data_IF_261832852232
#
_entry.id   IF_261832852232
#
_cell.length_a   1.000
_cell.length_b   1.000
_cell.length_c   1.000
_cell.angle_alpha   90.00
_cell.angle_beta   90.00
_cell.angle_gamma   90.00
#
_symmetry.space_group_name_H-M   'P 1'
#
loop_
_entity.id
_entity.type
_entity.pdbx_description
1 polymer ?
#
# COMPACT_ATOMS: atom_id res chain seq x y z
N UNK A 1 -21.57 15.30 22.46
CA UNK A 1 -20.53 16.25 21.53
C UNK A 1 -18.54 16.27 22.10
N UNK A 2 -18.32 15.41 21.53
CA UNK A 2 -16.91 15.05 22.11
C UNK A 2 -16.23 16.82 22.31
N UNK A 3 -16.09 17.39 23.07
CA UNK A 3 -14.94 18.74 22.64
C UNK A 3 -13.62 18.81 22.06
N UNK A 4 -13.81 19.53 20.78
CA UNK A 4 -12.49 19.24 20.39
C UNK A 4 -11.46 19.88 20.84
N UNK A 5 -10.31 19.17 20.60
CA UNK A 5 -8.86 20.16 21.21
C UNK A 5 -8.82 21.36 20.65
N UNK A 6 -7.93 22.12 20.99
CA UNK A 6 -7.50 23.52 20.22
C UNK A 6 -6.40 23.07 19.35
N UNK A 7 -6.02 21.84 19.29
CA UNK A 7 -5.01 21.38 18.63
C UNK A 7 -5.87 20.87 17.27
N UNK A 8 -6.81 19.60 17.62
CA UNK A 8 -7.90 19.05 16.79
C UNK A 8 -8.24 20.05 15.66
N UNK A 9 -8.63 21.08 16.66
CA UNK A 9 -9.55 22.33 15.86
C UNK A 9 -8.16 23.30 15.09
N UNK A 10 -7.25 23.49 15.47
CA UNK A 10 -6.27 24.01 14.13
C UNK A 10 -6.08 23.22 13.43
N UNK A 11 -5.44 22.01 13.25
CA UNK A 11 -5.86 21.04 12.23
C UNK A 11 -7.04 20.76 11.57
N UNK A 12 -8.36 21.32 12.26
CA UNK A 12 -9.70 21.01 10.67
C UNK A 12 -9.50 22.30 10.37
N UNK A 13 -9.44 23.41 10.82
CA UNK A 13 -9.42 24.98 10.54
C UNK A 13 -8.41 24.89 8.85
N UNK A 14 -7.19 24.01 9.37
CA UNK A 14 -6.49 23.97 8.13
C UNK A 14 -7.21 23.30 6.50
N UNK A 15 -8.07 22.56 7.38
CA UNK A 15 -8.63 21.96 5.83
C UNK A 15 -9.85 22.40 4.95
N UNK A 16 -9.95 24.34 5.82
CA UNK A 16 -10.86 24.97 5.24
C UNK A 16 -12.57 25.06 5.54
N UNK A 17 -12.71 24.34 6.44
CA UNK A 17 -14.06 24.34 7.12
C UNK A 17 -13.91 25.58 8.09
N UNK A 18 -15.07 26.29 8.19
CA UNK A 18 -15.56 27.31 9.24
C UNK A 18 -15.84 26.85 10.64
N UNK A 19 -15.64 27.15 11.53
CA UNK A 19 -15.94 26.57 12.79
C UNK A 19 -16.97 28.03 13.54
N UNK A 20 -17.57 27.84 14.27
CA UNK A 20 -18.46 28.68 15.22
C UNK A 20 -17.55 28.88 16.49
N UNK A 21 -17.58 30.15 16.65
CA UNK A 21 -16.40 30.45 17.62
C UNK A 21 -17.37 31.12 18.58
N UNK A 22 -18.22 31.25 18.80
CA UNK A 22 -19.45 31.69 19.66
C UNK A 22 -19.02 31.73 21.36
N UNK A 23 -17.94 30.00 21.81
CA UNK A 23 -18.27 29.95 23.27
C UNK A 23 -16.71 29.98 23.54
N UNK A 24 -15.75 30.60 22.74
CA UNK A 24 -14.08 30.53 23.00
C UNK A 24 -13.69 31.78 23.49
N UNK A 25 -13.08 31.43 25.31
CA UNK A 25 -12.12 32.59 25.97
C UNK A 25 -11.44 33.43 24.75
N UNK A 26 -10.93 34.80 25.39
CA UNK A 26 -9.54 35.06 25.17
C UNK A 26 -8.31 34.68 25.21
N UNK A 27 -8.16 33.08 26.27
CA UNK A 27 -7.16 32.69 26.55
C UNK A 27 -7.03 31.27 25.29
N UNK A 28 -8.42 30.43 24.98
CA UNK A 28 -8.29 29.51 24.03
C UNK A 28 -7.69 30.10 22.91
N UNK A 29 -8.74 31.20 22.36
CA UNK A 29 -7.96 32.20 21.00
C UNK A 29 -6.66 32.27 21.01
N UNK A 30 -5.95 32.55 21.61
CA UNK A 30 -4.81 32.96 21.86
C UNK A 30 -3.76 31.01 21.42
N UNK A 31 -4.19 30.84 22.41
CA UNK A 31 -3.54 29.40 22.12
C UNK A 31 -4.11 28.66 20.91
N UNK A 32 -5.25 28.79 20.23
CA UNK A 32 -5.22 28.38 19.05
C UNK A 32 -4.52 29.07 17.89
N UNK A 33 -4.58 30.31 18.11
CA UNK A 33 -3.84 31.22 16.90
C UNK A 33 -2.19 30.63 16.80
N UNK A 34 -1.64 30.16 18.21
CA UNK A 34 -0.36 29.64 18.57
C UNK A 34 0.01 28.16 17.61
N UNK A 35 -1.16 27.67 18.16
CA UNK A 35 -1.05 26.11 17.48
C UNK A 35 -1.44 26.22 15.96
N UNK A 36 -2.22 27.00 15.42
CA UNK A 36 -2.22 27.37 13.71
C UNK A 36 -1.47 27.53 13.57
N UNK A 37 -0.51 28.62 13.96
CA UNK A 37 0.78 29.25 13.36
C UNK A 37 1.68 28.22 13.29
N UNK A 38 1.92 27.29 14.40
CA UNK A 38 2.87 25.71 14.02
C UNK A 38 2.14 24.91 12.90
N UNK A 39 0.99 24.56 13.41
CA UNK A 39 0.28 23.76 12.06
C UNK A 39 1.05 24.27 10.58
N UNK A 40 0.68 25.52 10.40
CA UNK A 40 1.13 25.98 9.14
C UNK A 40 2.61 25.73 9.30
N UNK A 41 3.25 26.33 9.56
CA UNK A 41 4.46 25.94 9.64
C UNK A 41 4.98 24.12 9.25
N UNK A 42 4.62 23.85 10.12
CA UNK A 42 4.52 22.29 9.70
C UNK A 42 4.04 21.68 8.40
N UNK A 43 3.23 21.97 8.06
CA UNK A 43 2.48 21.77 7.05
C UNK A 43 3.60 22.35 5.46
N UNK A 44 3.98 23.38 5.94
CA UNK A 44 5.03 24.53 4.65
C UNK A 44 6.37 23.25 4.98
N UNK A 45 6.78 23.01 5.73
CA UNK A 45 8.09 22.32 5.53
C UNK A 45 7.79 20.36 4.87
N UNK A 46 6.66 20.28 5.86
CA UNK A 46 6.17 19.04 4.55
C UNK A 46 5.95 19.27 2.98
N UNK A 47 5.59 20.29 2.66
CA UNK A 47 5.37 20.67 1.56
C UNK A 47 6.73 20.73 0.65
N UNK A 48 7.47 21.37 1.54
CA UNK A 48 9.12 21.86 1.25
C UNK A 48 10.00 20.52 1.05
N UNK A 49 9.36 19.72 1.64
CA UNK A 49 9.90 18.74 1.37
C UNK A 49 9.82 17.32 0.44
N UNK A 50 8.53 17.41 -0.01
CA UNK A 50 7.76 16.88 -0.89
C UNK A 50 8.11 17.49 -2.28
N UNK A 51 8.42 18.93 -2.25
CA UNK A 51 8.75 19.28 -3.94
C UNK A 51 10.17 19.61 -3.57
N UNK A 52 10.73 19.06 -2.88
CA UNK A 52 12.49 19.11 -2.70
C UNK A 52 12.76 17.81 -3.50
N UNK A 53 11.69 16.75 -3.04
CA UNK A 53 12.29 15.26 -3.29
C UNK A 53 11.62 14.88 -4.47
N UNK A 54 10.46 15.61 -4.61
CA UNK A 54 10.12 15.56 -6.57
C UNK A 54 10.74 16.09 -7.24
N UNK A 55 11.36 17.17 -7.38
CA UNK A 55 12.61 17.70 -7.68
C UNK A 55 13.78 17.01 -7.80
N UNK A 56 13.94 16.58 -7.32
CA UNK A 56 15.48 15.31 -7.33
C UNK A 56 15.01 14.26 -8.21
N UNK A 57 13.98 13.89 -7.68
CA UNK A 57 13.35 12.79 -8.64
C UNK A 57 13.40 12.76 -10.52
N UNK A 58 12.88 13.90 -10.74
CA UNK A 58 12.67 14.32 -12.14
C UNK A 58 13.85 14.94 -12.54
N UNK A 59 14.98 15.32 -11.57
CA UNK A 59 16.62 15.50 -12.07
C UNK A 59 16.90 13.92 -12.43
N UNK A 60 17.11 12.93 -11.50
CA UNK A 60 17.59 11.63 -11.29
C UNK A 60 16.83 11.34 -12.94
N UNK A 61 14.99 11.24 -13.66
CA UNK A 61 14.80 11.02 -14.47
C UNK A 61 15.34 11.56 -15.67
N UNK A 62 14.95 12.55 -15.91
CA UNK A 62 16.21 13.43 -17.22
C UNK A 62 17.69 13.10 -16.87
N UNK A 63 18.27 12.98 -15.92
CA UNK A 63 19.93 11.96 -16.00
C UNK A 63 19.71 10.60 -16.93
N UNK A 64 18.75 9.74 -16.46
CA UNK A 64 18.16 8.42 -17.56
C UNK A 64 18.10 8.74 -18.32
N UNK A 65 17.61 9.53 -19.26
CA UNK A 65 17.08 9.96 -20.49
C UNK A 65 18.26 10.49 -21.18
N UNK A 66 18.92 11.25 -20.30
CA UNK A 66 20.51 12.00 -21.10
C UNK A 66 21.60 10.81 -20.96
N UNK A 67 21.21 9.74 -20.32
CA UNK A 67 22.67 8.71 -20.22
C UNK A 67 22.32 7.43 -21.15
N UNK A 68 21.22 7.21 -20.92
CA UNK A 68 20.87 5.90 -21.51
C UNK A 68 20.06 6.25 -22.77
N UNK A 69 20.29 5.60 -23.95
CA UNK A 69 19.59 6.39 -25.43
C UNK A 69 18.26 5.73 -25.46
N UNK A 70 18.60 4.42 -25.12
CA UNK A 70 17.25 3.24 -25.37
C UNK A 70 15.83 4.03 -24.50
N UNK A 71 16.23 4.83 -23.29
CA UNK A 71 15.27 5.82 -22.37
C UNK A 71 14.48 6.97 -23.41
N UNK A 72 15.60 7.46 -23.74
CA UNK A 72 15.55 8.39 -24.74
C UNK A 72 14.84 8.53 -25.79
N UNK A 73 14.30 7.25 -26.85
CA UNK A 73 14.08 6.83 -27.96
C UNK A 73 12.44 6.39 -27.78
N UNK A 74 11.74 6.49 -26.25
CA UNK A 74 10.63 6.85 -25.46
C UNK A 74 10.27 7.72 -25.79
N UNK A 75 8.39 7.66 -25.52
CA UNK A 75 7.71 8.74 -25.28
C UNK A 75 7.45 8.89 -23.94
N UNK A 76 7.95 10.43 -23.34
CA UNK A 76 8.18 10.56 -21.82
C UNK A 76 7.43 9.65 -21.29
N UNK A 77 6.02 10.14 -21.57
CA UNK A 77 5.48 8.78 -20.30
C UNK A 77 5.49 7.36 -20.52
N UNK A 78 6.04 7.03 -21.48
CA UNK A 78 6.36 5.31 -21.14
C UNK A 78 7.83 5.60 -20.69
N UNK A 79 8.52 6.20 -20.58
CA UNK A 79 9.49 5.95 -20.32
C UNK A 79 9.79 6.62 -19.12
N UNK A 80 9.03 7.42 -18.15
CA UNK A 80 8.73 8.06 -16.83
C UNK A 80 7.92 6.30 -16.45
N UNK A 81 7.36 5.93 -17.06
CA UNK A 81 6.57 4.66 -16.41
C UNK A 81 7.27 3.65 -16.21
N UNK A 82 8.42 3.25 -17.06
CA UNK A 82 9.72 2.21 -17.06
C UNK A 82 10.16 2.71 -15.79
N UNK A 83 10.26 3.94 -15.37
CA UNK A 83 11.15 4.39 -14.53
C UNK A 83 10.57 4.75 -13.61
N UNK A 84 9.54 4.54 -13.35
CA UNK A 84 8.69 4.53 -11.75
C UNK A 84 8.83 3.30 -11.09
N UNK A 85 8.39 2.29 -12.49
CA UNK A 85 8.47 0.81 -12.61
C UNK A 85 9.98 0.08 -11.84
N UNK A 86 10.94 0.61 -11.87
CA UNK A 86 12.45 0.51 -11.13
C UNK A 86 13.28 0.24 -12.52
N UNK A 87 12.88 0.35 -13.92
CA UNK A 87 14.04 0.35 -14.79
C UNK A 87 14.60 1.30 -15.44
N UNK A 88 15.80 1.93 -14.43
CA UNK A 88 16.63 3.29 -14.75
C UNK A 88 17.47 3.09 -15.57
N UNK A 89 18.21 1.92 -15.76
CA UNK A 89 19.46 1.64 -16.78
C UNK A 89 19.47 0.23 -17.67
N UNK A 90 19.73 0.08 -18.73
CA UNK A 90 19.86 -0.78 -19.78
C UNK A 90 20.05 -1.99 -19.05
N UNK A 91 20.60 -1.93 -18.35
CA UNK A 91 20.88 -3.76 -17.50
C UNK A 91 19.25 -4.38 -17.04
N UNK A 92 18.49 -3.52 -16.35
CA UNK A 92 17.10 -3.51 -15.93
C UNK A 92 16.54 -3.78 -17.08
N UNK A 93 16.48 -3.23 -17.79
CA UNK A 93 15.57 -3.76 -19.28
C UNK A 93 16.16 -5.03 -20.04
N UNK A 94 17.89 -5.12 -20.01
CA UNK A 94 18.02 -6.79 -20.45
C UNK A 94 17.70 -7.61 -19.04
N UNK A 95 17.53 -7.25 -18.07
CA UNK A 95 16.82 -8.45 -17.30
C UNK A 95 15.06 -8.79 -17.79
N UNK A 96 14.48 -7.78 -17.67
CA UNK A 96 13.04 -8.37 -18.65
C UNK A 96 12.95 -8.69 -19.91
N UNK A 97 12.05 -10.03 -19.60
CA UNK A 97 11.38 -10.47 -21.35
C UNK A 97 10.48 -9.55 -21.90
N UNK A 98 10.62 -9.74 -22.83
CA UNK A 98 8.85 -9.04 -24.00
C UNK A 98 8.42 -8.97 -22.82
N UNK A 99 7.54 -9.99 -22.39
CA UNK A 99 5.86 -10.09 -21.61
C UNK A 99 5.90 -9.42 -20.36
N UNK A 100 7.32 -9.54 -20.17
CA UNK A 100 7.41 -8.35 -18.27
C UNK A 100 6.78 -7.18 -18.99
N UNK A 101 7.18 -6.43 -19.54
CA UNK A 101 7.47 -4.88 -20.34
C UNK A 101 6.20 -4.74 -20.41
N UNK A 102 5.20 -5.65 -21.49
CA UNK A 102 3.78 -5.81 -21.65
C UNK A 102 3.03 -5.87 -20.60
N UNK A 103 3.50 -6.46 -20.10
CA UNK A 103 2.17 -6.62 -18.56
C UNK A 103 2.09 -5.38 -17.70
N UNK A 104 2.54 -3.99 -18.42
CA UNK A 104 3.09 -2.87 -17.70
C UNK A 104 2.03 -2.31 -18.44
N UNK A 105 0.59 -1.91 -17.54
CA UNK A 105 -0.44 -0.95 -18.25
C UNK A 105 0.38 0.52 -18.75
N UNK A 106 0.16 0.68 -20.12
CA UNK A 106 0.45 1.63 -20.65
C UNK A 106 1.73 1.40 -21.58
N UNK A 107 2.12 0.21 -21.48
CA UNK A 107 3.61 -0.14 -22.45
C UNK A 107 2.89 -1.24 -23.34
N UNK A 108 3.10 -0.39 -24.80
CA UNK A 108 2.67 -1.56 -25.57
C UNK A 108 3.74 -1.90 -26.58
N UNK A 109 3.51 -2.10 -27.74
CA UNK A 109 3.92 -3.16 -28.83
C UNK A 109 5.25 -1.88 -29.93
N UNK A 110 4.50 -0.99 -30.04
CA UNK A 110 5.02 0.26 -29.74
C UNK A 110 6.60 0.37 -29.57
N UNK A 111 5.84 0.42 -28.44
CA UNK A 111 7.25 1.07 -27.17
C UNK A 111 8.19 -0.17 -27.05
N UNK A 112 8.14 -1.51 -26.73
CA UNK A 112 8.71 -2.54 -27.01
C UNK A 112 9.58 -2.87 -28.74
N UNK A 113 9.20 -2.11 -29.59
CA UNK A 113 9.60 -1.93 -31.01
C UNK A 113 10.85 -0.55 -30.10
N UNK A 114 10.37 0.36 -29.92
CA UNK A 114 11.39 1.52 -30.11
C UNK A 114 12.55 1.05 -29.10
N UNK A 115 12.34 0.56 -28.11
CA UNK A 115 13.34 -0.29 -27.20
C UNK A 115 14.53 -1.17 -27.99
N UNK A 116 13.89 -2.01 -28.98
CA UNK A 116 14.56 -2.61 -29.88
C UNK A 116 15.17 -2.22 -30.56
N UNK A 117 14.56 -1.44 -31.21
CA UNK A 117 15.61 -0.52 -32.34
C UNK A 117 16.17 0.67 -31.72
N UNK A 118 16.53 0.97 -30.84
CA UNK A 118 17.29 1.76 -29.69
C UNK A 118 18.92 0.26 -28.98
N UNK A 119 18.82 -0.80 -29.49
CA UNK A 119 19.38 -1.82 -29.06
C UNK A 119 19.41 -2.71 -27.88
N UNK A 120 18.18 -3.15 -27.32
CA UNK A 120 17.60 -2.93 -26.22
C UNK A 120 17.34 -5.25 -26.24
N UNK A 121 18.15 -5.67 -25.67
CA UNK A 121 17.86 -7.56 -26.27
C UNK A 121 17.35 -7.62 -24.69
N UNK A 122 16.16 -8.40 -25.05
CA UNK A 122 15.31 -9.04 -23.59
C UNK A 122 15.72 -10.25 -23.89
N UNK A 123 15.59 -10.71 -21.96
CA UNK A 123 16.17 -11.72 -21.82
C UNK A 123 14.72 -13.00 -22.20
N UNK A 124 15.33 -13.92 -22.74
CA UNK A 124 14.35 -15.40 -23.41
C UNK A 124 13.71 -15.82 -21.91
N UNK A 125 14.23 -15.66 -20.95
CA UNK A 125 13.58 -15.66 -19.62
C UNK A 125 13.14 -14.89 -18.81
N UNK A 126 12.82 -14.42 -17.48
CA UNK A 126 12.47 -13.15 -16.68
C UNK A 126 13.81 -13.26 -15.58
N UNK A 127 15.14 -12.33 -15.69
CA UNK A 127 15.33 -12.22 -14.47
C UNK A 127 14.83 -11.21 -13.52
N UNK A 128 13.82 -10.58 -13.65
CA UNK A 128 13.39 -9.75 -12.38
C UNK A 128 13.21 -10.39 -11.27
N UNK A 129 14.17 -9.46 -10.07
CA UNK A 129 13.17 -9.83 -8.72
C UNK A 129 12.13 -10.10 -8.30
N UNK A 130 11.45 -11.41 -7.83
CA UNK A 130 10.50 -11.88 -7.56
C UNK A 130 10.07 -11.12 -6.20
N UNK A 131 9.59 -9.98 -6.31
CA UNK A 131 10.07 -9.36 -4.74
C UNK A 131 8.22 -8.99 -4.22
N UNK A 132 7.50 -9.57 -4.55
CA UNK A 132 5.97 -9.50 -4.10
C UNK A 132 5.34 -10.56 -4.65
N UNK A 133 4.36 -10.93 -3.27
CA UNK A 133 3.55 -12.14 -3.50
C UNK A 133 2.38 -11.28 -3.98
N UNK A 134 1.75 -12.48 -5.15
CA UNK A 134 0.21 -12.59 -5.46
C UNK A 134 -0.77 -13.56 -4.81
N UNK A 135 -2.08 -12.60 -4.08
CA UNK A 135 -2.41 -13.42 -2.72
C UNK A 135 -4.70 -13.17 -3.21
N UNK A 136 -4.82 -14.09 -3.01
CA UNK A 136 -6.36 -14.75 -3.18
C UNK A 136 -6.21 -14.26 -1.60
N UNK A 137 -7.17 -13.11 -1.48
CA UNK A 137 -8.12 -12.68 -0.53
C UNK A 137 -9.83 -13.58 -0.41
N UNK A 138 -10.07 -14.24 0.15
CA UNK A 138 -11.62 -14.65 0.01
C UNK A 138 -12.26 -13.98 1.70
N UNK A 139 -13.40 -13.72 1.20
CA UNK A 139 -14.87 -13.37 2.31
C UNK A 139 -15.60 -14.29 1.68
N UNK A 140 -16.26 -15.22 2.61
CA UNK A 140 -17.60 -15.62 2.46
C UNK A 140 -18.51 -15.65 3.73
N UNK A 141 -19.74 -15.15 3.07
CA UNK A 141 -20.25 -14.51 4.16
C UNK A 141 -21.87 -14.74 2.96
N UNK A 142 -23.10 -14.53 4.34
CA UNK A 142 -24.16 -13.68 3.13
C UNK A 142 -24.58 -14.96 1.82
N UNK A 143 -24.38 -16.01 1.77
CA UNK A 143 -24.71 -17.23 1.12
C UNK A 143 -23.43 -16.41 -0.58
N UNK A 144 -22.63 -16.13 -0.63
CA UNK A 144 -21.88 -14.89 -1.36
C UNK A 144 -20.23 -15.26 -1.13
N UNK A 145 -19.38 -15.36 -2.54
CA UNK A 145 -17.72 -15.41 -1.92
C UNK A 145 -17.65 -13.47 -2.79
N UNK A 146 -17.33 -12.93 -1.77
CA UNK A 146 -16.18 -11.96 -2.08
C UNK A 146 -14.67 -11.97 -2.42
N UNK A 147 -14.07 -12.57 -3.39
CA UNK A 147 -12.39 -12.02 -3.56
C UNK A 147 -11.76 -11.06 -4.03
N UNK A 148 -10.76 -11.16 -3.42
CA UNK A 148 -9.42 -9.79 -4.15
C UNK A 148 -8.49 -10.42 -4.41
N UNK A 149 -7.51 -10.31 -5.47
CA UNK A 149 -6.32 -11.07 -6.10
C UNK A 149 -5.44 -9.67 -6.28
N UNK A 150 -4.64 -9.54 -5.01
CA UNK A 150 -3.54 -8.91 -5.36
C UNK A 150 -1.79 -8.64 -5.14
N UNK A 151 -1.25 -8.00 -5.44
CA UNK A 151 0.27 -8.22 -5.76
C UNK A 151 0.36 -7.34 -3.93
N UNK A 152 1.01 -7.91 -3.29
CA UNK A 152 1.78 -7.49 -2.21
C UNK A 152 3.44 -7.37 -2.08
N UNK A 153 4.29 -6.48 -1.20
CA UNK A 153 5.34 -6.68 -1.42
C UNK A 153 6.03 -7.90 -0.01
N UNK A 154 7.05 -8.38 -0.67
CA UNK A 154 7.60 -9.46 0.52
C UNK A 154 7.82 -8.71 1.56
N UNK A 155 8.22 -7.79 1.65
CA UNK A 155 8.76 -6.88 3.16
C UNK A 155 7.77 -6.03 3.43
N UNK A 156 6.26 -6.43 3.14
CA UNK A 156 5.46 -5.72 3.55
C UNK A 156 5.04 -6.31 5.28
N UNK A 157 4.68 -5.60 6.15
CA UNK A 157 4.36 -6.79 7.47
C UNK A 157 2.90 -7.02 7.01
N UNK A 158 2.48 -7.91 8.14
CA UNK A 158 1.88 -8.60 8.27
C UNK A 158 0.12 -7.41 8.54
N UNK A 159 0.73 -6.28 9.68
CA UNK A 159 -0.40 -5.12 9.93
C UNK A 159 -0.69 -4.87 8.13
N UNK A 160 0.95 -4.21 7.79
CA UNK A 160 0.15 -3.32 6.27
C UNK A 160 -0.49 -4.22 5.56
N UNK A 161 -0.26 -5.99 5.25
CA UNK A 161 -1.50 -6.66 4.56
C UNK A 161 -2.53 -6.87 5.25
N UNK A 162 -3.21 -6.36 6.66
CA UNK A 162 -4.49 -6.46 6.72
C UNK A 162 -4.96 -5.08 6.40
N UNK A 163 -4.58 -3.65 6.49
CA UNK A 163 -4.57 -2.39 5.80
C UNK A 163 -5.05 -2.69 4.33
N UNK A 164 -4.51 -3.55 3.33
CA UNK A 164 -4.62 -3.93 2.11
C UNK A 164 -5.80 -4.68 2.29
N UNK A 165 -5.78 -5.68 3.15
CA UNK A 165 -7.52 -6.23 2.99
C UNK A 165 -8.60 -5.53 3.00
N UNK A 166 -8.42 -5.11 4.50
CA UNK A 166 -9.56 -4.09 4.23
C UNK A 166 -9.91 -2.94 3.71
N UNK A 167 -8.68 -2.17 3.21
CA UNK A 167 -9.03 -1.71 1.95
C UNK A 167 -9.69 -2.20 1.18
N UNK A 168 -9.68 -3.01 0.70
CA UNK A 168 -9.77 -3.71 -0.45
C UNK A 168 -11.01 -4.05 -0.92
N UNK A 169 -11.80 -4.77 0.60
CA UNK A 169 -12.92 -4.37 1.29
C UNK A 169 -14.03 -4.01 1.46
N UNK A 170 -13.51 -2.02 1.51
CA UNK A 170 -13.81 -1.11 1.77
C UNK A 170 -14.52 -0.76 3.29
N UNK A 171 -13.84 -1.62 3.84
CA UNK A 171 -13.85 -1.41 5.28
C UNK A 171 -12.91 -0.72 6.17
N UNK A 172 -13.19 0.03 7.18
CA UNK A 172 -12.06 0.92 8.01
C UNK A 172 -11.76 0.14 8.64
N UNK A 173 -10.54 0.42 8.87
CA UNK A 173 -9.85 -0.26 9.74
C UNK A 173 -9.27 0.02 11.80
N UNK A 174 -10.71 0.00 11.90
CA UNK A 174 -11.21 0.57 13.67
C UNK A 174 -10.95 -0.25 14.37
N UNK A 175 -10.89 -1.56 14.18
CA UNK A 175 -10.42 -2.66 14.91
C UNK A 175 -9.66 -3.59 15.39
N UNK A 176 -9.65 -4.26 16.41
CA UNK A 176 -7.98 -5.51 16.31
C UNK A 176 -8.12 -6.22 15.13
N UNK A 177 -7.01 -7.00 15.15
CA UNK A 177 -7.17 -7.98 13.81
C UNK A 177 -5.95 -9.08 14.57
N UNK A 178 -6.01 -10.09 13.31
CA UNK A 178 -4.78 -11.27 14.01
C UNK A 178 -4.89 -12.11 12.54
N UNK A 179 -3.78 -12.82 12.09
CA UNK A 179 -3.22 -13.84 11.40
C UNK A 179 -3.45 -15.41 11.88
N UNK A 180 -3.56 -16.25 11.44
CA UNK A 180 -3.96 -17.21 11.98
C UNK A 180 -3.26 -18.13 10.75
N UNK A 181 -1.76 -18.55 10.88
CA UNK A 181 -1.03 -19.18 9.84
C UNK A 181 -1.24 -20.53 9.60
N UNK A 182 -1.98 -21.10 9.94
CA UNK A 182 -2.25 -22.95 9.94
C UNK A 182 -4.12 -22.68 8.96
N UNK A 183 -4.92 -21.78 9.18
CA UNK A 183 -5.94 -21.16 8.75
C UNK A 183 -6.65 -21.16 9.94
N UNK A 184 -6.72 -22.03 11.14
CA UNK A 184 -8.02 -21.99 11.72
C UNK A 184 -7.96 -20.61 12.67
N UNK A 185 -9.32 -20.02 12.92
CA UNK A 185 -9.12 -18.92 13.85
C UNK A 185 -9.30 -19.50 15.03
N UNK A 186 -8.81 -19.11 15.99
CA UNK A 186 -8.29 -18.61 17.76
C UNK A 186 -7.45 -19.89 17.43
N UNK A 187 -6.31 -20.12 16.92
CA UNK A 187 -5.18 -21.38 16.82
C UNK A 187 -4.01 -20.46 17.71
N UNK A 188 -3.08 -21.74 18.12
CA UNK A 188 -1.84 -20.70 18.81
C UNK A 188 -0.80 -20.47 17.70
N UNK A 189 -0.95 -20.75 16.18
CA UNK A 189 -0.05 -20.97 15.23
C UNK A 189 -0.45 -18.75 14.82
N UNK A 190 -0.37 -17.83 15.37
CA UNK A 190 -1.33 -16.86 15.10
C UNK A 190 -0.15 -15.29 15.52
N UNK A 191 -0.75 -14.30 14.83
CA UNK A 191 0.44 -13.25 15.25
C UNK A 191 -1.15 -12.24 15.72
N UNK A 192 -1.14 -11.54 16.40
CA UNK A 192 -1.83 -10.36 16.93
C UNK A 192 -1.29 -9.02 16.73
N UNK A 193 -2.32 -7.96 16.29
CA UNK A 193 -1.91 -6.56 16.26
C UNK A 193 -1.20 -5.89 17.61
N UNK A 194 -0.62 -5.27 17.37
CA UNK A 194 0.24 -4.22 18.49
C UNK A 194 -0.81 -4.27 19.69
N UNK A 195 -2.30 -3.52 19.50
CA UNK A 195 -2.57 -3.23 19.69
C UNK A 195 -3.41 -4.46 21.58
N UNK A 196 -2.84 -5.32 21.31
CA UNK A 196 -3.33 -6.81 22.09
C UNK A 196 -2.06 -6.75 22.76
N UNK A 197 -0.84 -6.10 22.60
CA UNK A 197 0.46 -6.47 23.52
C UNK A 197 0.81 -5.34 24.30
N UNK A 198 -0.54 -4.97 24.79
CA UNK A 198 -0.77 -3.98 26.28
C UNK A 198 -0.27 -4.95 27.37
N UNK A 199 0.29 -4.06 28.75
CA UNK A 199 -0.22 -4.74 30.33
C UNK A 199 -1.24 -5.52 30.61
N UNK A 200 -0.92 -7.09 30.39
CA UNK A 200 -1.65 -7.93 30.22
C UNK A 200 -1.67 -9.27 29.69
N UNK A 201 -1.57 -9.03 28.36
CA UNK A 201 -1.25 -10.07 27.52
C UNK A 201 0.24 -10.60 27.04
N UNK A 202 0.68 -11.82 27.78
CA UNK A 202 2.15 -12.37 27.76
C UNK A 202 2.17 -13.13 26.97
N UNK A 203 3.27 -13.59 25.73
CA UNK A 203 3.33 -14.96 25.56
C UNK A 203 2.85 -14.65 23.90
N UNK A 204 2.52 -13.44 23.34
CA UNK A 204 1.46 -13.55 22.28
C UNK A 204 2.52 -13.61 20.90
N UNK A 205 3.88 -13.83 21.28
CA UNK A 205 4.73 -13.47 20.21
C UNK A 205 5.29 -12.22 19.64
N UNK A 206 5.93 -11.76 18.42
CA UNK A 206 5.93 -10.79 17.68
C UNK A 206 4.43 -10.52 17.43
N UNK A 207 4.25 -8.59 17.24
CA UNK A 207 3.00 -8.13 16.76
C UNK A 207 2.91 -8.21 15.41
N UNK A 208 1.72 -8.04 14.32
CA UNK A 208 2.01 -8.01 12.84
C UNK A 208 2.64 -7.02 12.56
N UNK A 209 2.90 -5.76 12.96
CA UNK A 209 3.45 -5.15 12.45
C UNK A 209 5.01 -5.32 12.06
N UNK A 210 5.90 -6.17 13.45
CA UNK A 210 7.25 -6.74 13.53
C UNK A 210 7.28 -7.68 12.32
N UNK A 211 6.37 -8.46 12.01
CA UNK A 211 6.25 -9.67 10.94
C UNK A 211 6.15 -9.57 9.66
N UNK A 212 7.57 -9.60 8.84
CA UNK A 212 6.90 -9.39 7.48
C UNK A 212 6.24 -10.96 6.50
N UNK A 213 6.09 -10.33 5.39
CA UNK A 213 5.46 -11.38 4.66
C UNK A 213 6.85 -12.37 4.01
N UNK A 214 8.03 -11.91 4.07
CA UNK A 214 8.96 -12.92 3.38
C UNK A 214 8.92 -14.39 3.77
N UNK A 215 8.69 -14.76 4.75
CA UNK A 215 8.11 -15.49 5.51
C UNK A 215 7.34 -16.89 4.98
N UNK A 216 6.61 -15.91 4.49
CA UNK A 216 5.43 -16.72 3.25
C UNK A 216 5.95 -17.97 2.31
N UNK A 217 5.62 -18.77 1.89
CA UNK A 217 5.47 -20.06 0.71
C UNK A 217 3.98 -19.85 0.00
N UNK A 218 4.72 -20.37 -1.54
CA UNK A 218 4.00 -20.95 -2.45
C UNK A 218 2.96 -21.39 -1.94
N UNK A 219 1.75 -21.84 -2.28
CA UNK A 219 0.18 -22.23 -2.00
C UNK A 219 0.05 -22.02 -0.11
N UNK A 220 0.84 -21.48 0.51
CA UNK A 220 0.20 -21.27 2.03
C UNK A 220 -1.04 -20.90 2.13
N UNK A 221 -1.81 -21.16 3.12
CA UNK A 221 -3.34 -21.02 3.09
C UNK A 221 -3.15 -20.69 4.62
N UNK A 222 -4.10 -19.02 4.68
CA UNK A 222 -3.88 -18.65 6.42
C UNK A 222 -5.15 -17.71 6.88
N UNK A 223 -5.50 -17.61 7.40
CA UNK A 223 -6.64 -16.81 7.54
C UNK A 223 -6.41 -15.84 8.26
N UNK A 224 -6.91 -13.78 8.12
CA UNK A 224 -7.12 -13.04 8.69
C UNK A 224 -8.14 -12.97 9.55
N UNK A 225 -8.77 -13.03 11.29
CA UNK A 225 -9.75 -12.36 11.38
C UNK A 225 -9.41 -10.88 12.23
N UNK A 226 -10.44 -10.30 11.67
CA UNK A 226 -10.98 -8.37 11.72
C UNK A 226 -12.18 -9.06 12.77
N UNK A 227 -11.88 -7.49 13.70
CA UNK A 227 -13.26 -7.56 14.51
C UNK A 227 -13.17 -8.74 15.80
N UNK A 228 -12.94 -9.01 16.69
CA UNK A 228 -12.73 -10.00 17.58
C UNK A 228 -14.33 -10.37 17.62
N UNK A 229 -15.35 -9.01 18.13
CA UNK A 229 -16.77 -9.41 18.21
C UNK A 229 -17.82 -9.99 17.02
N UNK A 230 -17.42 -9.11 15.73
CA UNK A 230 -17.76 -9.65 14.70
C UNK A 230 -17.12 -10.82 14.03
N UNK A 231 -16.33 -11.12 14.25
CA UNK A 231 -15.84 -11.89 13.66
C UNK A 231 -15.08 -12.49 12.11
N UNK A 232 -15.22 -10.93 11.40
CA UNK A 232 -14.63 -11.03 10.02
C UNK A 232 -13.86 -11.98 9.48
N UNK A 233 -13.96 -12.40 8.62
CA UNK A 233 -12.92 -14.19 8.20
C UNK A 233 -12.31 -14.18 6.90
N UNK A 234 -11.54 -13.48 6.76
CA UNK A 234 -10.54 -13.34 5.29
C UNK A 234 -9.45 -14.77 5.37
N UNK A 235 -10.06 -15.60 4.40
CA UNK A 235 -8.93 -16.67 3.60
C UNK A 235 -8.15 -16.21 2.85
N UNK A 236 -6.84 -16.27 3.09
CA UNK A 236 -5.41 -15.65 2.54
C UNK A 236 -4.73 -16.97 1.63
N UNK A 237 -4.84 -16.92 0.55
CA UNK A 237 -4.00 -18.25 -0.28
C UNK A 237 -2.83 -17.14 -1.22
N UNK A 238 -1.51 -17.71 -0.75
CA UNK A 238 -0.20 -17.28 -1.46
C UNK A 238 -0.59 -18.39 -2.76
N UNK A 239 -0.52 -17.72 -4.14
CA UNK A 239 -1.12 -18.33 -5.66
C UNK A 239 0.31 -18.02 -6.61
N UNK A 240 1.31 -16.79 -5.84
CA UNK A 240 2.16 -16.64 -7.34
C UNK A 240 3.15 -15.46 -6.08
N UNK A 241 4.80 -15.47 -7.45
CA UNK A 241 5.09 -14.86 -7.22
C UNK A 241 5.56 -13.84 -8.15
N UNK A 242 5.82 -12.22 -8.43
CA UNK A 242 6.00 -11.53 -9.50
C UNK A 242 7.47 -10.35 -8.77
N UNK A 243 7.32 -9.72 -9.94
CA UNK A 243 7.89 -8.32 -9.62
C UNK A 243 6.83 -7.29 -9.96
N UNK A 244 7.15 -6.27 -9.23
CA UNK A 244 5.49 -5.29 -9.06
C UNK A 244 6.51 -3.75 -8.78
N UNK A 245 7.64 -3.76 -9.32
CA UNK A 245 8.29 -2.72 -9.38
C UNK A 245 9.81 -2.93 -8.35
N UNK A 246 10.24 -1.65 -8.47
CA UNK A 246 11.56 -1.16 -6.99
C UNK A 246 11.50 0.05 -6.79
N UNK A 247 10.82 0.41 -5.79
CA UNK A 247 10.85 -0.37 -5.19
C UNK A 247 9.22 -1.03 -5.33
N UNK A 248 9.20 -2.32 -4.88
CA UNK A 248 8.10 -2.62 -4.80
C UNK A 248 6.81 -2.07 -4.58
N UNK A 249 5.32 -2.61 -5.58
CA UNK A 249 4.30 -1.24 -5.39
C UNK A 249 2.83 -2.51 -4.73
N UNK A 250 2.44 -2.05 -4.00
CA UNK A 250 0.79 -3.01 -3.56
C UNK A 250 0.02 -2.96 -5.00
N UNK A 251 -0.67 -3.50 -5.43
CA UNK A 251 -1.54 -3.63 -6.63
C UNK A 251 -2.75 -4.62 -6.30
N UNK A 252 -3.68 -3.81 -6.70
CA UNK A 252 -5.09 -4.41 -6.71
C UNK A 252 -5.15 -5.55 -8.38
N UNK A 253 -5.10 -6.57 -8.53
CA UNK A 253 -4.89 -7.36 -9.96
C UNK A 253 -6.37 -7.48 -10.32
N UNK A 254 -7.03 -8.14 -9.63
CA UNK A 254 -8.77 -8.37 -9.91
C UNK A 254 -9.11 -8.03 -8.68
N UNK A 255 -10.68 -8.33 -8.89
CA UNK A 255 -11.84 -8.47 -7.88
C UNK A 255 -12.69 -9.35 -8.50
N UNK A 256 -13.46 -9.60 -7.47
CA UNK A 256 -15.20 -10.28 -7.77
C UNK A 256 -15.88 -10.13 -6.55
N UNK A 257 -17.10 -9.82 -6.72
CA UNK A 257 -18.38 -9.70 -5.91
C UNK A 257 -18.27 -8.26 -5.44
N UNK A 258 -19.60 -7.67 -5.46
CA UNK A 258 -19.46 -6.64 -4.14
C UNK A 258 -19.08 -6.61 -2.63
N UNK A 259 -18.22 -5.87 -2.52
CA UNK A 259 -18.00 -6.00 -1.06
C UNK A 259 -19.12 -5.53 -0.17
N UNK A 260 -18.80 -6.45 1.32
CA UNK A 260 -20.05 -6.36 2.17
C UNK A 260 -20.42 -5.27 2.62
N UNK A 261 -21.29 -5.04 3.51
CA UNK A 261 -21.18 -3.90 4.49
C UNK A 261 -20.57 -4.37 6.03
N UNK A 262 -19.64 -2.99 6.11
CA UNK A 262 -19.14 -3.51 7.30
C UNK A 262 -19.80 -3.53 8.36
N UNK A 263 -20.80 -2.86 8.94
CA UNK A 263 -21.42 -2.99 10.01
C UNK A 263 -22.89 -2.24 9.08
N UNK A 264 -24.00 -3.19 9.18
CA UNK A 264 -25.52 -2.39 8.89
C UNK A 264 -25.70 -1.60 9.92
N UNK A 265 -26.88 -0.80 9.26
CA UNK A 265 -27.46 0.12 10.88
C UNK A 265 -28.04 -0.92 11.16
N UNK A 266 -28.05 -1.19 12.80
CA UNK A 266 -28.96 -1.79 13.38
C UNK A 266 -29.96 -1.19 13.18
N UNK A 267 -31.29 -2.09 12.70
CA UNK A 267 -32.60 -1.62 12.51
C UNK A 267 -33.40 -1.83 13.74
#
# INVERSE_FOLDING_TARGET
MTRMTIEELAEHMLTGKEIPFDEMTPEEMRELHAELKKANAKRKEEMDLQAAQKAEDERLFEQTLATYPAFAALVKPQARLLYDYGFRTLEDLQKATRTDLLNLQGIGQGTITRLKNAGVEFAKRSQLPKNSWEIYVMWKGQGRTVTRFISVPKSASLAQLADIILWGYDFENDHAHAFFMDGQPWSKNAYFTQAMHGEGLKGLGPATQEVSLEGLQLNDTFLMLFDFGAEWRFTCKVSGERFSGDPAKVQMIMWTGQSPQQYPDEY
#
